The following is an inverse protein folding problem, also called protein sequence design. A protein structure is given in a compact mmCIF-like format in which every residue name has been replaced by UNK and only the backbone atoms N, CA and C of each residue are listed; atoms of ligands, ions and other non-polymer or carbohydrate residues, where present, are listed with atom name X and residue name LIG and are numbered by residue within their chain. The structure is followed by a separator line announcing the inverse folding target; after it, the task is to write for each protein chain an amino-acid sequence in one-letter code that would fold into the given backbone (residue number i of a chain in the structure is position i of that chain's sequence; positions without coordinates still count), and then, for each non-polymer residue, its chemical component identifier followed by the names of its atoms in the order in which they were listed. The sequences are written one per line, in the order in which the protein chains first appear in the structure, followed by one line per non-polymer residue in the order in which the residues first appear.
data_IF_480705348054
#
_entry.id   IF_480705348054
#
_cell.length_a   1.000
_cell.length_b   1.000
_cell.length_c   1.000
_cell.angle_alpha   90.00
_cell.angle_beta   90.00
_cell.angle_gamma   90.00
#
_symmetry.space_group_name_H-M   'P 1'
#
loop_
_entity.id
_entity.type
_entity.pdbx_description
1 polymer ?
#
# COMPACT_ATOMS: atom_id res chain seq x y z
N UNK A 1 28.13 -4.05 2.02
CA UNK A 1 26.95 -3.82 1.55
C UNK A 1 25.91 -4.15 1.68
N UNK A 2 25.17 -4.14 3.19
CA UNK A 2 23.79 -4.72 3.88
C UNK A 2 23.15 -4.50 2.77
N UNK A 3 22.03 -5.55 2.74
CA UNK A 3 20.91 -5.97 2.20
C UNK A 3 19.94 -5.54 2.99
N UNK A 4 19.26 -4.49 3.22
CA UNK A 4 18.12 -4.09 4.15
C UNK A 4 17.07 -5.23 4.00
N UNK A 5 16.61 -6.34 4.53
CA UNK A 5 15.80 -6.98 4.45
C UNK A 5 14.35 -6.49 4.00
N UNK A 6 13.91 -7.38 3.48
CA UNK A 6 12.82 -7.76 3.55
C UNK A 6 11.42 -6.68 4.37
N UNK A 7 10.70 -5.63 3.80
CA UNK A 7 9.87 -5.55 4.33
C UNK A 7 8.62 -7.01 4.21
N UNK A 8 8.53 -7.32 5.58
CA UNK A 8 7.73 -8.90 5.36
C UNK A 8 6.37 -8.36 5.71
N UNK A 9 5.93 -6.70 5.62
CA UNK A 9 4.54 -6.77 5.79
C UNK A 9 3.34 -7.23 5.03
N UNK A 10 3.12 -8.41 5.30
CA UNK A 10 1.78 -9.25 4.08
C UNK A 10 0.68 -7.56 4.34
N UNK A 11 0.00 -7.63 3.65
CA UNK A 11 -0.52 -6.66 2.80
C UNK A 11 -2.11 -7.24 3.74
N UNK A 12 -2.53 -7.03 4.75
CA UNK A 12 -3.92 -7.48 5.50
C UNK A 12 -4.74 -6.47 4.65
N UNK A 13 -5.43 -6.97 3.67
CA UNK A 13 -6.86 -5.98 3.71
C UNK A 13 -8.24 -6.25 4.41
N UNK A 14 -8.02 -4.72 5.13
CA UNK A 14 -9.52 -5.05 5.34
C UNK A 14 -10.45 -3.92 4.44
N UNK A 15 -11.45 -4.57 4.37
CA UNK A 15 -12.92 -4.33 3.63
C UNK A 15 -13.42 -3.24 3.69
N UNK A 16 -13.14 -2.15 4.97
CA UNK A 16 -13.03 -0.70 5.26
C UNK A 16 -12.03 0.13 4.80
N UNK A 17 -10.63 -0.72 4.60
CA UNK A 17 -9.48 0.46 4.41
C UNK A 17 -9.43 1.11 3.08
N UNK A 18 -9.55 2.10 2.69
CA UNK A 18 -10.39 3.23 1.85
C UNK A 18 -9.11 3.42 0.19
N UNK A 19 -7.85 3.05 0.67
CA UNK A 19 -6.69 3.26 -0.45
C UNK A 19 -5.33 2.27 -0.49
N UNK A 20 -5.20 1.79 -1.35
CA UNK A 20 -4.03 1.22 -1.37
C UNK A 20 -3.03 1.54 -0.75
N UNK A 21 -1.96 0.88 0.32
CA UNK A 21 -0.99 0.93 0.77
C UNK A 21 -0.15 1.99 -0.04
N UNK A 22 0.36 3.24 0.70
CA UNK A 22 1.64 3.87 -0.25
C UNK A 22 2.75 4.06 1.03
N UNK A 23 3.89 4.38 0.18
CA UNK A 23 5.10 3.93 1.38
C UNK A 23 4.51 5.91 2.54
N UNK A 24 5.05 5.46 2.98
CA UNK A 24 4.87 6.54 4.32
C UNK A 24 6.19 7.72 3.48
N UNK A 25 6.07 8.84 3.10
CA UNK A 25 6.42 10.24 2.94
C UNK A 25 7.81 10.27 4.03
N UNK A 26 9.03 10.39 3.25
CA UNK A 26 9.93 10.59 4.23
C UNK A 26 9.99 12.14 5.01
N UNK A 27 9.89 12.15 6.33
CA UNK A 27 9.78 13.25 7.05
C UNK A 27 11.47 13.91 7.33
N UNK A 28 12.17 14.36 7.15
CA UNK A 28 13.70 14.91 7.76
C UNK A 28 13.22 15.07 9.42
N UNK A 29 12.64 15.71 9.75
CA UNK A 29 12.06 16.27 11.05
C UNK A 29 11.94 15.06 12.20
N UNK A 30 11.21 13.80 11.86
CA UNK A 30 11.22 12.80 12.34
C UNK A 30 12.48 12.00 12.36
N UNK A 31 12.90 11.82 10.90
CA UNK A 31 14.33 11.48 11.31
C UNK A 31 15.36 11.92 11.93
N UNK A 32 15.53 13.44 12.15
CA UNK A 32 16.56 14.15 12.79
C UNK A 32 16.19 13.52 14.70
N UNK A 33 15.12 13.82 14.78
CA UNK A 33 14.44 13.19 16.40
C UNK A 33 15.24 11.81 16.81
N UNK A 34 15.22 10.98 15.77
CA UNK A 34 16.33 9.77 16.33
C UNK A 34 17.33 10.01 16.35
N UNK A 35 18.30 10.95 15.91
CA UNK A 35 19.35 11.50 16.08
C UNK A 35 20.29 10.79 17.50
N UNK A 36 19.36 11.72 18.70
CA UNK A 36 19.47 11.96 20.19
C UNK A 36 19.72 10.12 20.25
N UNK A 37 18.81 9.06 20.05
CA UNK A 37 18.99 8.09 20.41
C UNK A 37 19.71 6.92 19.59
N UNK A 38 19.85 7.16 18.09
CA UNK A 38 20.37 6.15 16.99
C UNK A 38 21.70 7.02 16.27
N UNK A 39 22.26 8.24 16.80
CA UNK A 39 22.65 8.96 15.68
C UNK A 39 24.11 8.86 15.86
N UNK A 40 24.93 9.31 14.93
CA UNK A 40 26.28 9.17 14.19
C UNK A 40 27.12 9.39 16.04
N UNK A 41 26.53 10.55 17.02
CA UNK A 41 27.24 10.76 18.36
C UNK A 41 27.32 9.65 19.34
N UNK A 42 26.71 8.38 19.25
CA UNK A 42 26.63 6.93 20.04
C UNK A 42 27.67 6.26 19.37
N UNK A 43 28.51 6.40 17.87
CA UNK A 43 28.91 5.42 17.12
C UNK A 43 30.40 5.78 16.80
N UNK A 44 30.19 7.26 16.34
CA UNK A 44 31.61 7.57 16.14
C UNK A 44 32.14 8.96 17.29
N UNK A 45 33.33 8.96 17.48
CA UNK A 45 33.87 10.27 18.67
C UNK A 45 33.71 11.39 18.15
N UNK A 46 33.39 11.98 16.78
CA UNK A 46 33.58 13.06 15.71
C UNK A 46 32.22 13.60 16.38
N UNK A 47 32.61 15.19 16.98
CA UNK A 47 31.93 15.79 17.43
C UNK A 47 31.22 16.77 16.36
N UNK A 48 30.38 17.25 16.03
CA UNK A 48 30.02 18.36 14.87
C UNK A 48 28.53 18.72 14.85
N UNK A 49 28.09 19.34 14.12
CA UNK A 49 26.29 19.68 14.05
C UNK A 49 26.19 18.61 13.34
N UNK A 50 26.22 17.69 12.87
CA UNK A 50 25.09 16.27 12.67
C UNK A 50 23.82 16.54 12.18
N UNK A 51 22.90 17.04 12.66
CA UNK A 51 21.71 18.00 12.10
C UNK A 51 21.66 18.92 11.20
N UNK A 52 22.37 19.78 10.86
CA UNK A 52 22.92 20.34 10.02
C UNK A 52 23.43 19.68 8.70
N UNK A 53 24.36 18.80 9.14
CA UNK A 53 25.27 17.99 7.76
C UNK A 53 23.82 17.23 7.16
N UNK A 54 22.91 16.41 7.89
CA UNK A 54 21.56 15.38 7.74
C UNK A 54 20.77 16.87 6.55
N UNK A 55 20.92 17.77 6.88
CA UNK A 55 19.82 18.52 6.51
C UNK A 55 20.30 19.09 4.80
N UNK A 56 21.79 19.10 4.82
CA UNK A 56 21.98 19.28 3.54
C UNK A 56 22.53 18.41 3.27
N UNK A 57 22.33 17.31 3.54
CA UNK A 57 22.59 15.67 2.66
C UNK A 57 21.38 15.62 2.13
N UNK A 58 20.53 15.44 2.89
CA UNK A 58 19.22 15.08 1.96
C UNK A 58 18.43 16.27 0.72
N UNK A 59 18.75 17.27 1.32
CA UNK A 59 18.67 18.18 0.20
C UNK A 59 19.35 18.49 -1.05
N UNK A 60 20.43 17.08 -0.86
CA UNK A 60 21.27 16.72 -2.12
C UNK A 60 20.58 16.28 -3.39
N UNK A 61 20.77 16.50 -4.69
CA UNK A 61 20.45 15.96 -5.57
C UNK A 61 20.44 14.22 -5.88
N UNK A 62 21.38 13.86 -4.94
CA UNK A 62 22.00 12.11 -4.93
C UNK A 62 20.67 11.44 -4.09
N UNK A 63 20.44 12.58 -2.72
CA UNK A 63 19.68 11.85 -1.76
C UNK A 63 17.99 12.05 -2.38
N UNK A 64 17.78 13.17 -3.35
CA UNK A 64 16.56 13.01 -3.80
C UNK A 64 16.06 12.26 -4.79
N UNK A 65 17.03 11.88 -5.51
CA UNK A 65 17.21 11.25 -6.81
C UNK A 65 17.09 9.63 -6.36
N UNK A 66 17.35 9.06 -5.27
CA UNK A 66 17.72 7.73 -5.01
C UNK A 66 16.08 7.80 -4.03
N UNK A 67 16.05 8.62 -3.27
CA UNK A 67 14.53 8.63 -2.32
C UNK A 67 13.16 8.65 -3.04
N UNK A 68 13.39 9.29 -4.37
CA UNK A 68 11.97 9.02 -5.49
C UNK A 68 12.09 7.91 -6.48
N UNK A 69 13.26 7.06 -6.18
CA UNK A 69 13.32 5.76 -6.94
C UNK A 69 12.83 4.78 -5.99
N UNK A 70 13.51 4.98 -4.99
CA UNK A 70 13.09 4.17 -3.50
C UNK A 70 11.52 4.51 -3.30
N UNK A 71 10.86 5.42 -3.31
CA UNK A 71 9.54 5.38 -3.14
C UNK A 71 8.67 4.93 -4.23
N UNK A 72 9.61 4.89 -5.64
CA UNK A 72 8.75 4.04 -6.63
C UNK A 72 8.73 2.45 -6.50
N UNK A 73 9.98 1.89 -6.35
CA UNK A 73 9.82 0.54 -6.27
C UNK A 73 9.50 0.29 -4.66
N UNK A 74 8.82 0.60 -3.83
CA UNK A 74 8.07 0.16 -2.87
C UNK A 74 6.70 0.87 -3.19
N UNK A 75 6.44 1.31 -3.70
CA UNK A 75 4.67 1.78 -3.93
C UNK A 75 4.20 0.55 -4.97
N UNK A 76 5.63 0.20 -6.14
CA UNK A 76 4.88 -0.80 -6.79
C UNK A 76 4.55 -2.05 -6.28
N UNK A 77 5.89 -2.15 -5.07
CA UNK A 77 5.44 -3.71 -4.32
C UNK A 77 4.22 -3.68 -3.72
N UNK A 78 4.11 -2.58 -3.02
CA UNK A 78 2.73 -2.69 -2.12
C UNK A 78 1.65 -2.82 -3.07
N UNK A 79 1.35 -2.01 -3.99
CA UNK A 79 0.90 -2.06 -5.26
C UNK A 79 0.64 -3.71 -5.54
N UNK A 80 1.50 -4.49 -5.81
CA UNK A 80 1.10 -5.78 -6.50
C UNK A 80 0.99 -6.31 -4.78
N UNK A 81 1.36 -6.22 -4.11
CA UNK A 81 1.19 -7.38 -2.69
C UNK A 81 -0.50 -6.83 -2.45
N UNK A 82 -1.17 -6.05 -2.42
CA UNK A 82 -2.59 -5.57 -1.97
C UNK A 82 -3.47 -5.78 -3.51
N UNK A 83 -3.22 -6.33 -4.81
CA UNK A 83 -3.66 -6.81 -5.78
C UNK A 83 -3.69 -8.40 -5.18
N UNK A 84 -2.42 -9.19 -4.68
CA UNK A 84 -2.26 -10.25 -4.43
C UNK A 84 -3.45 -10.52 -3.49
N UNK A 85 -3.73 -9.59 -2.15
CA UNK A 85 -4.77 -9.94 -1.22
C UNK A 85 -5.96 -9.49 -1.72
N UNK A 86 -6.06 -8.98 -2.71
CA UNK A 86 -7.38 -9.24 -3.38
C UNK A 86 -7.89 -10.00 -3.89
N UNK A 87 -6.91 -10.56 -4.46
CA UNK A 87 -7.32 -12.17 -5.27
C UNK A 87 -7.29 -13.08 -4.31
N UNK A 88 -7.19 -12.91 -3.15
CA UNK A 88 -6.60 -14.12 -2.15
C UNK A 88 -7.99 -13.66 -0.61
N UNK A 89 -8.43 -12.73 -1.00
CA UNK A 89 -9.46 -12.33 0.32
C UNK A 89 -11.07 -12.99 0.41
N UNK A 90 -11.27 -13.30 0.89
CA UNK A 90 -12.66 -14.42 1.65
C UNK A 90 -13.83 -12.91 1.58
N UNK A 91 -14.08 -13.32 0.33
CA UNK A 91 -15.72 -11.86 0.53
C UNK A 91 -17.19 -12.93 0.44
N UNK A 92 -17.02 -13.96 0.79
CA UNK A 92 -18.10 -14.91 1.08
C UNK A 92 -19.30 -13.68 1.64
N UNK A 93 -20.52 -14.42 1.45
CA UNK A 93 -21.71 -13.76 2.21
C UNK A 93 -21.73 -13.56 3.64
N UNK A 94 -21.45 -14.47 4.43
CA UNK A 94 -21.00 -13.94 5.66
C UNK A 94 -20.23 -12.83 6.42
N UNK A 95 -19.23 -12.64 5.50
CA UNK A 95 -18.01 -11.39 5.75
C UNK A 95 -18.90 -10.60 5.02
N UNK A 96 -19.51 -10.05 4.06
CA UNK A 96 -20.28 -8.90 3.64
C UNK A 96 -21.36 -8.61 4.00
N UNK A 97 -22.00 -9.64 5.35
CA UNK A 97 -23.14 -9.29 5.71
C UNK A 97 -22.65 -8.30 7.13
N UNK A 98 -21.50 -8.54 7.33
CA UNK A 98 -21.13 -7.41 8.12
C UNK A 98 -20.03 -6.21 8.27
N UNK A 99 -20.76 -5.48 6.75
CA UNK A 99 -20.27 -4.52 6.31
C UNK A 99 -21.44 -3.76 5.67
N UNK A 100 -21.14 -2.41 6.03
CA UNK A 100 -21.78 -1.31 5.09
C UNK A 100 -22.16 -1.12 3.53
N UNK A 101 -23.25 -0.90 3.00
CA UNK A 101 -23.38 -1.38 1.79
C UNK A 101 -22.38 -0.32 0.59
N UNK A 102 -21.74 0.82 1.26
CA UNK A 102 -20.78 2.14 0.99
C UNK A 102 -19.74 1.23 0.87
N UNK A 103 -19.14 0.18 1.84
CA UNK A 103 -17.55 -0.48 1.89
C UNK A 103 -17.94 -1.41 0.72
N UNK A 104 -18.94 -2.28 0.88
CA UNK A 104 -18.82 -2.97 -0.57
C UNK A 104 -18.75 -2.31 -1.81
N UNK A 105 -19.74 -1.04 -2.02
CA UNK A 105 -19.36 -0.26 -3.40
C UNK A 105 -18.29 -0.03 -3.43
N UNK A 106 -17.81 0.57 -2.68
CA UNK A 106 -16.24 1.03 -2.73
C UNK A 106 -15.63 0.08 -2.94
N UNK A 107 -15.61 -0.96 -2.59
CA UNK A 107 -14.30 -2.34 -2.27
C UNK A 107 -14.58 -2.67 -4.13
N UNK A 108 -15.85 -2.84 -4.56
CA UNK A 108 -16.38 -3.07 -5.82
C UNK A 108 -15.97 -2.43 -7.27
N UNK A 109 -15.56 -0.92 -6.71
CA UNK A 109 -15.08 -0.03 -7.30
C UNK A 109 -13.17 0.26 -7.41
N UNK A 110 -12.90 -0.24 -6.24
CA UNK A 110 -11.58 -0.44 -5.91
C UNK A 110 -10.90 -1.88 -6.87
N UNK A 111 -11.74 -2.94 -6.83
CA UNK A 111 -11.58 -4.10 -7.74
C UNK A 111 -11.47 -3.64 -9.57
N UNK A 112 -12.59 -3.43 -9.62
CA UNK A 112 -12.96 -2.98 -11.35
C UNK A 112 -11.78 -1.74 -11.72
N UNK A 113 -11.39 -1.06 -10.81
CA UNK A 113 -10.48 -0.11 -11.34
C UNK A 113 -8.45 -0.80 -11.38
N UNK A 114 -8.29 -1.98 -10.85
CA UNK A 114 -7.60 -2.62 -10.59
C UNK A 114 -7.60 -3.83 -11.99
N UNK A 115 -8.62 -4.24 -12.38
CA UNK A 115 -8.91 -4.85 -13.29
C UNK A 115 -8.14 -4.00 -14.80
N UNK A 116 -8.76 -2.84 -14.52
CA UNK A 116 -8.64 -1.98 -16.01
C UNK A 116 -7.20 -1.54 -15.94
N UNK A 117 -6.54 -1.56 -14.81
CA UNK A 117 -5.11 -1.25 -14.77
C UNK A 117 -3.92 -2.72 -15.32
N UNK A 118 -4.36 -3.67 -14.92
CA UNK A 118 -3.93 -4.92 -15.44
C UNK A 118 -4.11 -5.19 -16.79
N UNK A 119 -3.59 -5.50 -18.02
CA UNK A 119 -3.24 -5.51 -19.44
C UNK A 119 -3.94 -7.10 -19.36
N UNK A 120 -4.49 -7.32 -20.71
CA UNK A 120 -5.39 -8.07 -21.39
C UNK A 120 -4.52 -9.31 -21.18
N UNK A 121 -4.05 -10.29 -20.59
CA UNK A 121 -4.38 -11.85 -20.27
C UNK A 121 -3.46 -12.13 -19.13
N UNK A 122 -4.15 -11.74 -17.58
CA UNK A 122 -3.38 -11.71 -16.69
C UNK A 122 -4.01 -12.33 -15.70
N UNK A 123 -3.58 -13.92 -14.82
CA UNK A 123 -4.27 -14.69 -14.24
C UNK A 123 -4.96 -13.92 -12.74
N UNK A 124 -3.66 -12.50 -12.38
CA UNK A 124 -4.59 -12.26 -11.18
C UNK A 124 -5.87 -11.36 -11.85
N UNK A 125 -5.80 -10.60 -13.27
CA UNK A 125 -6.78 -10.22 -13.62
C UNK A 125 -8.22 -11.30 -13.52
N UNK A 126 -7.79 -12.77 -13.75
CA UNK A 126 -9.29 -13.49 -13.67
C UNK A 126 -9.55 -13.68 -12.49
N UNK A 127 -8.90 -13.78 -11.70
CA UNK A 127 -9.04 -14.00 -10.15
C UNK A 127 -9.61 -12.49 -9.21
N UNK A 128 -9.12 -11.26 -10.10
CA UNK A 128 -9.96 -10.22 -9.43
C UNK A 128 -11.51 -10.02 -10.64
N UNK A 129 -11.80 -10.61 -11.39
CA UNK A 129 -13.37 -10.75 -12.27
C UNK A 129 -13.88 -11.96 -10.98
N UNK A 130 -13.32 -13.20 -10.74
CA UNK A 130 -13.92 -13.88 -10.12
C UNK A 130 -14.33 -13.80 -8.48
N UNK A 131 -13.82 -12.95 -8.29
CA UNK A 131 -13.59 -11.85 -6.78
C UNK A 131 -14.89 -10.66 -6.82
N UNK A 132 -15.25 -10.26 -7.94
CA UNK A 132 -16.22 -9.47 -8.15
C UNK A 132 -17.30 -10.44 -8.27
N UNK A 133 -17.30 -11.58 -9.09
CA UNK A 133 -18.90 -12.75 -9.07
C UNK A 133 -18.74 -13.14 -7.72
N UNK A 134 -17.79 -13.44 -6.98
CA UNK A 134 -18.02 -13.65 -5.48
C UNK A 134 -19.16 -12.95 -4.66
N UNK A 135 -18.29 -11.45 -5.07
CA UNK A 135 -19.66 -10.34 -4.29
C UNK A 135 -20.50 -10.23 -4.42
N UNK A 136 -20.80 -10.22 -5.90
CA UNK A 136 -22.47 -9.85 -6.83
C UNK A 136 -23.48 -10.96 -6.18
N UNK A 137 -22.78 -12.16 -5.87
CA UNK A 137 -23.70 -13.58 -5.73
C UNK A 137 -23.69 -13.56 -3.87
N UNK A 138 -23.25 -13.05 -3.03
CA UNK A 138 -22.59 -12.75 -1.33
C UNK A 138 -23.32 -11.59 -1.12
N UNK A 139 -24.03 -10.51 -1.95
CA UNK A 139 -24.87 -9.29 -1.27
C UNK A 139 -26.57 -10.00 -1.89
N UNK A 140 -27.21 -9.18 -1.01
CA UNK A 140 -28.57 -8.57 -1.13
C UNK A 140 -29.22 -8.23 -2.66
N UNK A 141 -30.38 -8.18 -2.61
CA UNK A 141 -30.89 -7.95 -4.36
C UNK A 141 -30.84 -6.58 -4.50
N UNK A 142 -30.95 -5.75 -3.90
CA UNK A 142 -30.95 -3.87 -3.90
C UNK A 142 -29.60 -3.84 -4.10
N UNK A 143 -28.75 -4.52 -3.37
CA UNK A 143 -27.49 -3.95 -3.36
C UNK A 143 -26.89 -3.87 -4.33
N UNK A 144 -27.38 -5.57 -5.17
CA UNK A 144 -26.61 -6.36 -6.24
C UNK A 144 -27.03 -4.77 -7.87
N UNK A 145 -28.44 -4.49 -8.08
CA UNK A 145 -29.08 -3.56 -8.67
C UNK A 145 -27.62 -2.46 -8.35
N UNK A 146 -27.66 -2.12 -7.31
CA UNK A 146 -26.47 -0.95 -7.40
C UNK A 146 -25.26 -0.90 -7.64
N UNK A 147 -24.89 -2.04 -7.57
CA UNK A 147 -23.66 -3.19 -7.92
C UNK A 147 -23.47 -2.73 -9.70
N UNK A 148 -24.63 -3.11 -10.57
CA UNK A 148 -24.81 -3.29 -11.73
C UNK A 148 -24.05 -2.14 -12.27
N UNK A 149 -24.89 -0.84 -11.90
CA UNK A 149 -24.50 0.51 -12.30
C UNK A 149 -23.53 0.96 -12.65
N UNK A 150 -22.26 0.50 -11.27
CA UNK A 150 -21.33 1.15 -10.72
C UNK A 150 -20.11 0.14 -11.51
#
# INVERSE_FOLDING_TARGET
MHRYSNIGNKVKIRIGNKAIPSARPFSIDDFLLTLDGSGPSLTCGVKGDWQGLYRRFVSSANFVGWLANRNKDVNAQLKAQYVEALCSADLGSKVLATKHHVEIVDLVLRVRQRIIELEEANEKRHQLVRQIVSILSGVDEDLKQILVWV
#
